data_IF_787127809469
#
_entry.id   IF_787127809469
#
_cell.length_a   1.000
_cell.length_b   1.000
_cell.length_c   1.000
_cell.angle_alpha   90.00
_cell.angle_beta   90.00
_cell.angle_gamma   90.00
#
_symmetry.space_group_name_H-M   'P 1'
#
loop_
_entity.id
_entity.type
_entity.pdbx_description
1 polymer ?
#
# COMPACT_ATOMS: atom_id res chain seq x y z
N UNK A 1 -2.45 -3.97 -15.13
CA UNK A 1 -2.58 -3.89 -13.53
C UNK A 1 -3.20 -5.03 -13.10
N UNK A 2 -2.50 -6.04 -12.43
CA UNK A 2 -3.62 -6.81 -11.88
C UNK A 2 -5.18 -6.75 -11.26
N UNK A 3 -6.12 -6.59 -12.17
CA UNK A 3 -7.83 -6.36 -11.64
C UNK A 3 -8.20 -7.33 -10.37
N UNK A 4 -7.73 -8.57 -10.59
CA UNK A 4 -8.67 -9.69 -9.92
C UNK A 4 -7.32 -10.66 -9.39
N UNK A 5 -7.58 -11.01 -8.39
CA UNK A 5 -6.83 -12.24 -7.64
C UNK A 5 -7.26 -13.48 -7.61
N UNK A 6 -6.71 -14.45 -8.44
CA UNK A 6 -8.04 -16.47 -8.22
C UNK A 6 -7.85 -16.36 -7.83
N UNK A 7 -8.40 -16.54 -6.36
CA UNK A 7 -8.31 -17.65 -5.50
C UNK A 7 -9.55 -18.28 -5.55
N UNK A 8 -9.34 -19.30 -4.13
CA UNK A 8 -9.58 -20.97 -4.42
C UNK A 8 -11.30 -21.44 -4.33
N UNK A 9 -12.09 -20.23 -4.98
CA UNK A 9 -13.36 -20.41 -5.21
C UNK A 9 -13.52 -20.22 -7.03
N UNK A 10 -14.61 -21.53 -6.97
CA UNK A 10 -15.46 -21.71 -8.55
C UNK A 10 -15.61 -20.34 -9.45
N UNK A 11 -14.66 -19.71 -9.61
CA UNK A 11 -14.74 -18.44 -10.52
C UNK A 11 -14.41 -18.75 -11.99
N UNK A 12 -14.51 -18.46 -12.86
CA UNK A 12 -14.44 -18.47 -14.33
C UNK A 12 -13.67 -17.17 -14.85
N UNK A 13 -12.70 -17.63 -15.68
CA UNK A 13 -11.78 -15.98 -16.14
C UNK A 13 -12.67 -15.63 -16.76
N UNK A 14 -13.66 -15.83 -17.36
CA UNK A 14 -14.69 -15.03 -17.99
C UNK A 14 -15.24 -14.12 -17.51
N UNK A 15 -15.34 -14.41 -16.02
CA UNK A 15 -16.66 -13.20 -14.60
C UNK A 15 -15.06 -13.15 -14.25
N UNK A 16 -13.77 -13.07 -14.06
CA UNK A 16 -12.86 -12.09 -13.56
C UNK A 16 -12.00 -11.48 -14.33
N UNK A 17 -12.07 -11.60 -15.81
CA UNK A 17 -11.00 -11.62 -15.97
C UNK A 17 -10.15 -10.02 -16.41
N UNK A 18 -10.55 -9.22 -15.11
CA UNK A 18 -10.04 -8.00 -14.62
C UNK A 18 -9.65 -7.08 -16.22
N UNK A 19 -10.73 -6.52 -17.38
CA UNK A 19 -10.89 -6.05 -18.18
C UNK A 19 -11.52 -4.88 -17.45
N UNK A 20 -12.74 -4.82 -16.94
CA UNK A 20 -13.97 -3.96 -16.70
C UNK A 20 -13.43 -3.46 -15.37
N UNK A 21 -13.97 -2.46 -14.47
CA UNK A 21 -13.45 -1.74 -13.10
C UNK A 21 -14.66 -1.56 -12.71
N UNK A 22 -15.38 -2.97 -12.52
CA UNK A 22 -16.61 -2.62 -12.25
C UNK A 22 -16.54 -2.85 -10.51
N UNK A 23 -17.24 -2.03 -9.65
CA UNK A 23 -16.57 -1.91 -8.20
C UNK A 23 -17.16 -2.88 -7.51
N UNK A 24 -18.74 -3.58 -8.12
CA UNK A 24 -19.34 -4.93 -7.70
C UNK A 24 -18.94 -6.13 -7.95
N UNK A 25 -17.78 -6.39 -8.93
CA UNK A 25 -17.16 -7.36 -8.79
C UNK A 25 -15.86 -7.87 -7.72
N UNK A 26 -15.40 -6.92 -7.35
CA UNK A 26 -14.36 -6.62 -6.02
C UNK A 26 -14.66 -7.31 -5.02
N UNK A 27 -15.88 -7.73 -4.53
CA UNK A 27 -15.65 -9.04 -3.34
C UNK A 27 -15.99 -9.94 -3.84
N UNK A 28 -16.85 -10.27 -5.45
CA UNK A 28 -16.30 -11.72 -5.83
C UNK A 28 -15.26 -12.05 -6.74
N UNK A 29 -14.09 -11.40 -6.96
CA UNK A 29 -13.26 -11.34 -7.94
C UNK A 29 -11.84 -11.23 -7.16
N UNK A 30 -12.09 -10.01 -5.89
CA UNK A 30 -11.25 -9.96 -5.27
C UNK A 30 -10.47 -8.79 -6.23
N UNK A 31 -9.45 -7.82 -5.12
CA UNK A 31 -8.94 -6.59 -5.95
C UNK A 31 -7.36 -6.26 -5.12
N UNK A 32 -5.97 -7.45 -5.73
CA UNK A 32 -4.94 -6.63 -5.42
C UNK A 32 -4.27 -5.36 -5.79
N UNK A 33 -4.05 -5.39 -4.52
CA UNK A 33 -3.74 -3.62 -4.71
C UNK A 33 -2.33 -3.28 -4.13
N UNK A 34 -1.72 -4.58 -2.58
CA UNK A 34 -0.36 -4.21 -2.52
C UNK A 34 0.44 -6.04 -3.08
N UNK A 35 1.49 -5.16 -3.53
CA UNK A 35 2.36 -6.81 -4.23
C UNK A 35 3.74 -6.54 -3.61
N UNK A 36 4.35 -7.48 -3.18
CA UNK A 36 5.83 -7.77 -2.80
C UNK A 36 6.17 -8.73 -3.34
N UNK A 37 7.56 -9.29 -3.69
CA UNK A 37 8.02 -10.28 -4.42
C UNK A 37 9.06 -10.78 -3.29
N UNK A 38 9.17 -12.22 -2.99
CA UNK A 38 10.42 -12.48 -2.08
C UNK A 38 10.82 -13.19 -2.96
N UNK A 39 11.88 -12.78 -2.76
CA UNK A 39 13.16 -13.77 -4.38
C UNK A 39 13.67 -14.92 -3.56
N UNK A 40 13.87 -15.19 -2.35
CA UNK A 40 14.91 -15.98 -1.67
C UNK A 40 13.43 -17.43 -1.69
N UNK A 41 12.37 -16.89 -0.97
CA UNK A 41 11.54 -18.00 -1.34
C UNK A 41 10.89 -17.99 -2.42
N UNK A 42 10.76 -17.33 -3.32
CA UNK A 42 10.23 -17.41 -4.93
C UNK A 42 8.75 -17.12 -4.90
N UNK A 43 8.33 -16.20 -3.71
CA UNK A 43 6.96 -16.15 -3.18
C UNK A 43 6.19 -14.72 -3.76
N UNK A 44 5.06 -14.47 -4.15
CA UNK A 44 4.38 -13.09 -4.20
C UNK A 44 3.60 -13.04 -3.25
N UNK A 45 3.51 -12.40 -2.28
CA UNK A 45 2.69 -11.48 -1.15
C UNK A 45 1.78 -10.54 -2.00
N UNK A 46 0.14 -10.64 -1.44
CA UNK A 46 -0.82 -9.87 -2.31
C UNK A 46 -1.61 -9.29 -1.14
N UNK A 47 -1.97 -8.01 -0.88
CA UNK A 47 -2.98 -7.06 -0.43
C UNK A 47 -3.81 -7.22 -0.90
N UNK A 48 -5.06 -8.11 -1.32
CA UNK A 48 -6.35 -8.10 -1.46
C UNK A 48 -7.20 -7.05 -0.77
N UNK A 49 -7.67 -6.17 -1.34
CA UNK A 49 -8.77 -5.29 -0.74
C UNK A 49 -10.16 -6.09 -0.35
N UNK A 50 -10.68 -7.35 -0.64
CA UNK A 50 -11.70 -7.94 -0.07
C UNK A 50 -11.12 -9.61 0.53
N UNK A 51 -10.00 -9.85 0.08
CA UNK A 51 -9.40 -10.75 0.86
C UNK A 51 -8.36 -11.01 1.54
N UNK A 52 -7.78 -9.96 1.92
CA UNK A 52 -6.66 -9.93 2.87
C UNK A 52 -5.31 -10.14 2.64
N UNK A 53 -4.74 -11.04 3.31
CA UNK A 53 -3.47 -11.19 2.45
C UNK A 53 -3.40 -12.82 2.08
N UNK A 54 -2.44 -12.58 0.97
CA UNK A 54 -2.56 -13.81 0.03
C UNK A 54 -1.30 -13.95 -0.25
N UNK A 55 -0.72 -15.19 -0.79
CA UNK A 55 0.59 -15.69 -1.28
C UNK A 55 0.18 -16.36 -2.40
N UNK A 56 0.88 -16.45 -3.50
CA UNK A 56 1.51 -17.26 -4.55
C UNK A 56 2.46 -17.62 -5.54
N UNK A 57 2.60 -18.75 -5.28
CA UNK A 57 4.36 -19.20 -5.95
C UNK A 57 4.50 -19.28 -7.52
N UNK A 58 5.42 -19.37 -7.85
CA UNK A 58 5.48 -19.12 -9.22
C UNK A 58 4.85 -20.12 -10.12
N UNK A 59 4.50 -21.39 -9.73
CA UNK A 59 3.60 -22.43 -10.20
C UNK A 59 2.55 -22.36 -11.44
N UNK A 60 1.35 -21.29 -11.27
CA UNK A 60 0.78 -20.76 -12.09
C UNK A 60 -0.30 -20.95 -10.89
N UNK A 61 -0.56 -21.36 -9.39
CA UNK A 61 -1.46 -21.63 -8.99
C UNK A 61 -2.17 -20.75 -8.58
N UNK A 62 -3.52 -20.60 -8.25
CA UNK A 62 -4.07 -19.64 -7.33
C UNK A 62 -3.15 -19.41 -5.90
N UNK A 63 -3.83 -17.89 -5.06
CA UNK A 63 -3.16 -17.44 -4.48
C UNK A 63 -4.01 -18.04 -3.72
N UNK A 64 -3.34 -18.36 -2.21
CA UNK A 64 -3.59 -19.27 -0.92
C UNK A 64 -3.76 -17.46 -0.21
N UNK A 65 -5.27 -17.88 0.08
CA UNK A 65 -5.50 -16.74 1.49
C UNK A 65 -4.86 -16.99 2.83
N UNK A 66 -3.65 -16.64 3.33
CA UNK A 66 -3.04 -16.76 4.29
C UNK A 66 -3.40 -16.19 6.21
N UNK A 67 -4.39 -14.80 5.51
CA UNK A 67 -4.74 -14.10 6.50
C UNK A 67 -6.46 -13.23 6.62
N UNK A 68 -6.89 -13.41 7.36
CA UNK A 68 -8.02 -12.24 6.86
C UNK A 68 -9.01 -11.76 7.97
N UNK A 69 -8.00 -11.58 9.14
CA UNK A 69 -8.11 -10.72 9.97
C UNK A 69 -7.08 -10.74 11.56
N UNK A 70 -7.48 -9.99 12.36
CA UNK A 70 -6.38 -10.05 13.90
C UNK A 70 -7.48 -9.41 14.57
N UNK A 71 -6.86 -10.43 15.59
CA UNK A 71 -7.59 -9.93 17.21
C UNK A 71 -9.44 -9.97 17.20
N UNK A 72 -9.51 -11.11 16.47
CA UNK A 72 -11.05 -11.43 16.08
C UNK A 72 -11.66 -10.02 14.74
N UNK A 73 -11.05 -9.17 14.76
CA UNK A 73 -11.56 -8.44 13.54
C UNK A 73 -11.40 -8.48 12.22
N UNK A 74 -12.01 -8.88 11.18
CA UNK A 74 -11.80 -8.97 9.87
C UNK A 74 -10.89 -8.04 9.09
N UNK A 75 -10.47 -8.00 8.04
CA UNK A 75 -9.76 -6.78 7.35
C UNK A 75 -11.08 -6.68 6.34
N UNK A 76 -11.06 -5.56 5.93
CA UNK A 76 -12.07 -4.98 5.15
C UNK A 76 -11.68 -4.25 4.31
N UNK A 77 -10.27 -3.99 4.08
CA UNK A 77 -9.84 -3.32 2.87
C UNK A 77 -8.30 -2.97 3.20
N UNK A 78 -7.30 -4.43 2.95
CA UNK A 78 -6.06 -4.40 3.07
C UNK A 78 -5.32 -3.68 1.86
N UNK A 79 -4.29 -3.18 1.84
CA UNK A 79 -3.76 -2.12 0.85
C UNK A 79 -2.46 -2.46 0.34
N UNK A 80 -1.85 -1.19 0.98
CA UNK A 80 -0.03 -1.88 0.95
C UNK A 80 0.70 -2.87 1.78
N UNK A 81 1.65 -3.24 0.71
CA UNK A 81 2.57 -4.24 1.76
C UNK A 81 3.96 -4.01 1.52
N UNK A 82 5.00 -4.59 2.64
CA UNK A 82 6.01 -4.82 2.32
C UNK A 82 6.89 -5.94 3.04
N UNK A 83 7.96 -6.66 3.06
CA UNK A 83 8.57 -7.41 3.04
C UNK A 83 9.64 -6.91 3.94
N UNK A 84 10.16 -7.18 4.95
CA UNK A 84 11.24 -7.20 5.87
C UNK A 84 12.72 -8.32 5.28
N UNK A 85 13.63 -7.21 4.77
CA UNK A 85 14.61 -7.84 3.93
C UNK A 85 15.61 -8.92 4.98
N UNK A 86 15.24 -8.74 6.49
CA UNK A 86 15.65 -9.68 7.43
C UNK A 86 15.25 -10.99 7.64
N UNK A 87 13.86 -10.41 8.47
CA UNK A 87 13.15 -11.62 8.77
C UNK A 87 12.13 -12.52 7.84
N UNK A 88 11.80 -11.41 6.57
CA UNK A 88 10.67 -11.66 5.93
C UNK A 88 9.35 -12.07 6.61
N UNK A 89 9.64 -11.53 7.29
CA UNK A 89 7.95 -10.86 7.60
C UNK A 89 7.02 -9.62 7.02
N UNK A 90 6.25 -9.68 6.74
CA UNK A 90 5.50 -9.04 6.26
C UNK A 90 4.59 -8.03 6.79
N UNK A 91 4.95 -6.60 6.39
CA UNK A 91 4.40 -5.36 7.13
C UNK A 91 3.34 -5.20 5.99
N UNK A 92 1.97 -4.82 6.12
CA UNK A 92 1.00 -4.35 5.51
C UNK A 92 -0.39 -3.52 6.44
N UNK A 93 -0.91 -2.90 5.54
CA UNK A 93 -1.90 -1.91 5.92
C UNK A 93 -3.55 -2.79 5.80
N UNK A 94 -4.32 -2.55 6.51
CA UNK A 94 -6.05 -2.65 6.89
C UNK A 94 -6.37 -0.87 6.55
N UNK A 95 -6.64 -0.42 5.44
CA UNK A 95 -7.04 0.98 5.41
C UNK A 95 -8.53 1.32 6.19
N UNK A 96 -9.34 0.40 6.19
CA UNK A 96 -10.51 0.88 7.18
C UNK A 96 -10.89 -0.59 7.89
N UNK A 97 -11.64 -0.33 8.98
CA UNK A 97 -12.27 -1.28 9.65
C UNK A 97 -14.00 -1.50 9.21
N UNK A 98 -14.23 -0.41 8.38
CA UNK A 98 -15.73 -0.12 8.08
C UNK A 98 -15.85 -0.27 6.33
N UNK A 99 -14.89 0.52 6.01
CA UNK A 99 -16.05 1.12 4.67
C UNK A 99 -14.29 0.18 3.60
N UNK A 100 -15.37 -0.65 2.61
CA UNK A 100 -14.91 -1.17 1.98
C UNK A 100 -14.20 -0.29 0.65
N UNK A 101 -13.30 -1.05 -0.48
CA UNK A 101 -13.04 0.12 -1.58
C UNK A 101 -14.17 0.50 -2.50
N UNK A 102 -15.42 0.32 -2.65
CA UNK A 102 -16.81 0.84 -2.91
C UNK A 102 -17.22 2.09 -2.49
N UNK A 103 -16.98 1.81 -0.87
CA UNK A 103 -17.74 2.88 0.03
C UNK A 103 -16.40 4.06 0.47
N UNK A 104 -14.66 3.78 -0.15
CA UNK A 104 -13.43 4.60 0.30
C UNK A 104 -13.67 5.95 0.44
N UNK A 105 -14.79 6.78 -0.76
CA UNK A 105 -14.86 7.99 -0.89
C UNK A 105 -15.78 8.42 0.59
N UNK A 106 -16.61 8.06 1.04
CA UNK A 106 -17.27 7.65 2.27
C UNK A 106 -16.46 7.95 3.44
N UNK A 107 -15.70 7.02 3.67
CA UNK A 107 -14.75 7.31 4.93
C UNK A 107 -13.92 8.30 4.64
N UNK A 108 -13.59 8.81 3.33
CA UNK A 108 -12.72 9.76 3.07
C UNK A 108 -13.67 11.06 3.96
N UNK A 109 -14.31 11.11 3.52
CA UNK A 109 -15.38 12.29 3.97
C UNK A 109 -16.26 12.50 5.38
N UNK A 110 -16.46 10.98 6.23
CA UNK A 110 -16.11 10.30 7.32
C UNK A 110 -15.04 10.75 7.95
N UNK A 111 -13.87 11.20 7.54
CA UNK A 111 -12.17 11.20 8.30
C UNK A 111 -12.01 9.88 9.14
N UNK A 112 -12.49 8.81 8.07
CA UNK A 112 -12.19 7.57 9.10
C UNK A 112 -10.91 7.83 9.40
N UNK A 113 -11.26 6.92 10.95
CA UNK A 113 -10.05 6.48 11.83
C UNK A 113 -9.30 5.30 11.90
N UNK A 114 -10.28 4.85 10.96
CA UNK A 114 -10.16 2.82 11.70
C UNK A 114 -8.87 2.01 11.11
N UNK A 115 -8.10 2.98 10.60
CA UNK A 115 -7.55 2.05 10.15
C UNK A 115 -5.93 1.32 10.84
N UNK A 116 -5.11 0.17 10.07
CA UNK A 116 -4.30 -0.51 10.95
C UNK A 116 -3.08 -0.79 10.21
N UNK A 117 -1.82 -0.67 11.21
CA UNK A 117 -0.50 -1.51 10.11
C UNK A 117 -0.44 -2.70 11.07
N UNK A 118 -0.08 -3.47 10.02
CA UNK A 118 -0.22 -4.81 10.56
C UNK A 118 1.14 -5.72 10.18
N UNK A 119 1.88 -7.06 11.20
CA UNK A 119 2.27 -7.73 10.83
C UNK A 119 1.84 -8.97 10.87
N UNK A 120 2.45 -9.45 9.64
CA UNK A 120 2.06 -11.37 9.63
C UNK A 120 3.58 -11.49 9.50
N UNK A 121 3.79 -13.11 11.04
CA UNK A 121 4.93 -13.53 11.46
C UNK A 121 4.68 -14.84 10.23
N UNK A 122 5.90 -15.23 9.26
CA UNK A 122 5.93 -16.04 8.06
C UNK A 122 6.31 -17.02 8.87
N UNK A 123 6.99 -17.27 10.36
CA UNK A 123 7.27 -18.43 10.73
C UNK A 123 6.09 -19.33 11.79
N UNK A 124 5.47 -18.39 11.93
CA UNK A 124 4.25 -18.26 13.41
C UNK A 124 2.98 -18.35 12.26
N UNK A 125 2.40 -17.68 11.15
CA UNK A 125 1.56 -17.61 10.25
C UNK A 125 0.71 -16.80 11.43
N UNK A 126 1.05 -15.90 12.05
CA UNK A 126 0.22 -15.25 12.99
C UNK A 126 0.26 -13.90 12.60
N UNK A 127 -0.61 -12.70 12.82
CA UNK A 127 -1.09 -11.81 12.32
C UNK A 127 -0.95 -10.44 13.80
N UNK A 128 -0.10 -9.65 13.82
CA UNK A 128 0.15 -8.84 15.21
C UNK A 128 -0.62 -7.56 14.54
N UNK A 129 -0.89 -6.87 15.28
CA UNK A 129 -1.62 -5.46 15.17
C UNK A 129 -0.69 -4.42 15.65
N UNK A 130 0.24 -3.70 14.81
CA UNK A 130 1.19 -2.52 15.47
C UNK A 130 0.26 -1.77 15.77
N UNK A 131 -0.29 -1.37 14.98
CA UNK A 131 -1.00 0.34 14.98
C UNK A 131 -2.32 0.28 14.95
N UNK A 132 -2.96 1.04 15.65
CA UNK A 132 -4.47 1.16 15.30
C UNK A 132 -5.17 2.80 15.03
N UNK A 133 -5.97 2.94 14.48
CA UNK A 133 -6.78 4.06 14.88
C UNK A 133 -5.72 5.29 13.63
N UNK A 134 -5.76 4.66 12.37
CA UNK A 134 -4.84 5.36 11.47
C UNK A 134 -5.68 5.87 10.87
N UNK A 135 -5.76 7.38 10.17
CA UNK A 135 -6.25 7.75 9.04
C UNK A 135 -6.22 7.78 7.69
N UNK A 136 -6.89 6.30 7.30
CA UNK A 136 -7.01 5.85 6.25
C UNK A 136 -5.58 5.36 5.93
N UNK A 137 -4.77 4.12 6.79
CA UNK A 137 -4.13 2.96 6.62
C UNK A 137 -3.67 2.50 5.20
N UNK A 138 -2.72 3.65 3.93
CA UNK A 138 -2.37 2.74 2.83
C UNK A 138 -1.11 2.37 2.05
N UNK A 139 -0.20 3.05 2.38
CA UNK A 139 0.99 2.48 2.31
C UNK A 139 1.79 1.95 3.46
N UNK A 140 2.82 0.68 3.62
CA UNK A 140 3.67 -0.29 4.54
C UNK A 140 4.84 -0.12 3.77
N UNK A 141 6.30 0.33 4.35
CA UNK A 141 7.39 0.16 3.78
C UNK A 141 8.52 -0.02 5.06
N UNK A 142 9.04 -1.50 5.37
CA UNK A 142 9.84 -1.33 6.21
C UNK A 142 10.99 -1.08 6.09
N UNK A 143 12.14 0.14 6.97
CA UNK A 143 13.45 -0.02 6.76
C UNK A 143 14.34 -1.20 6.60
N UNK A 144 15.14 -0.64 5.54
CA UNK A 144 16.19 -2.06 5.19
C UNK A 144 17.53 -2.40 6.23
N UNK A 145 17.03 -2.31 7.20
CA UNK A 145 17.55 -2.62 8.76
C UNK A 145 16.58 -3.10 9.78
N UNK A 146 15.46 -2.94 8.73
CA UNK A 146 14.76 -3.99 9.77
C UNK A 146 14.31 -3.13 10.95
N UNK A 147 14.67 -2.07 11.49
CA UNK A 147 14.66 -1.43 12.76
C UNK A 147 12.84 -0.43 13.09
N UNK A 148 12.27 -0.11 12.20
CA UNK A 148 11.18 0.72 11.64
C UNK A 148 10.10 0.49 10.29
N UNK A 149 9.48 0.66 10.70
CA UNK A 149 7.83 0.87 9.53
C UNK A 149 7.33 2.27 9.42
N UNK A 150 7.53 2.07 7.64
CA UNK A 150 6.66 3.98 7.67
C UNK A 150 5.01 3.23 7.40
N UNK A 151 4.45 4.06 7.32
CA UNK A 151 3.11 3.79 6.79
C UNK A 151 2.36 5.44 6.81
N UNK A 152 1.82 5.30 5.55
CA UNK A 152 0.89 6.65 4.78
C UNK A 152 -0.30 6.53 5.68
N UNK A 153 -0.71 7.57 5.97
CA UNK A 153 -2.10 7.91 6.25
C UNK A 153 -2.99 9.01 5.30
N UNK A 154 -3.48 8.09 4.69
CA UNK A 154 -4.32 8.74 3.23
C UNK A 154 -4.77 10.17 3.97
N UNK A 155 -5.87 9.66 4.79
CA UNK A 155 -7.41 10.61 5.47
C UNK A 155 -6.65 11.79 6.07
N UNK A 156 -5.04 11.29 6.93
CA UNK A 156 -4.55 12.47 7.74
C UNK A 156 -3.40 13.60 7.22
N UNK A 157 -3.25 12.73 5.81
CA UNK A 157 -2.20 13.83 5.35
C UNK A 157 -0.45 13.69 6.06
N UNK A 158 -0.22 12.07 6.54
CA UNK A 158 1.06 12.32 7.06
C UNK A 158 1.38 10.86 6.72
N UNK A 159 2.97 10.83 7.19
CA UNK A 159 3.75 9.42 7.48
C UNK A 159 3.76 9.59 8.40
N UNK A 160 3.65 8.02 9.73
CA UNK A 160 4.43 7.80 10.70
C UNK A 160 5.49 6.72 10.57
N UNK A 161 6.28 6.75 11.28
CA UNK A 161 7.19 5.66 11.77
C UNK A 161 6.71 5.02 12.93
N UNK A 162 6.72 3.87 12.74
CA UNK A 162 6.35 2.86 14.18
C UNK A 162 8.06 1.97 13.91
N UNK A 163 8.33 1.99 15.83
CA UNK A 163 9.81 1.41 15.68
C UNK A 163 9.38 -0.17 16.11
N UNK A 164 10.03 -0.92 15.60
CA UNK A 164 10.69 -2.74 15.07
C UNK A 164 11.22 -2.80 16.31
N UNK A 165 12.47 -2.30 16.87
CA UNK A 165 13.42 -2.68 17.48
C UNK A 165 14.51 -1.09 17.69
N UNK A 166 14.89 -1.75 19.12
CA UNK A 166 16.13 -0.28 19.75
C UNK A 166 15.11 -0.03 21.05
N UNK A 167 15.38 1.04 21.73
CA UNK A 167 15.03 1.98 22.90
C UNK A 167 13.60 2.62 22.82
N UNK A 168 13.05 2.77 21.50
CA UNK A 168 11.98 3.20 21.18
C UNK A 168 10.71 2.16 20.57
N UNK A 169 11.09 0.64 20.38
CA UNK A 169 10.36 -0.73 20.22
C UNK A 169 8.70 -0.59 20.62
N UNK A 170 8.20 -0.31 19.55
CA UNK A 170 6.48 -0.59 19.97
C UNK A 170 6.08 0.98 20.33
N UNK A 171 7.01 1.98 20.06
CA UNK A 171 6.40 3.64 19.72
C UNK A 171 6.26 3.93 18.16
N UNK A 172 5.73 5.14 17.73
CA UNK A 172 5.41 6.08 17.01
C UNK A 172 5.59 7.58 16.81
N UNK A 173 5.75 7.79 15.76
CA UNK A 173 5.70 9.46 15.80
C UNK A 173 5.85 9.72 14.25
N UNK A 174 5.23 11.13 14.09
CA UNK A 174 4.95 11.20 12.55
C UNK A 174 6.10 12.00 12.33
N UNK A 175 6.38 11.91 11.22
CA UNK A 175 8.16 12.20 10.15
C UNK A 175 7.47 13.07 9.22
N UNK A 176 6.44 12.87 8.73
CA UNK A 176 6.15 13.81 7.57
C UNK A 176 4.77 14.50 7.85
N UNK A 177 4.55 15.71 7.57
CA UNK A 177 3.07 16.14 7.93
C UNK A 177 2.95 17.94 7.37
N UNK A 178 2.89 17.66 6.07
CA UNK A 178 2.70 18.85 4.98
C UNK A 178 2.19 19.13 4.47
N UNK A 179 1.70 20.60 4.24
CA UNK A 179 0.33 21.02 4.28
C UNK A 179 0.26 20.99 2.64
N UNK A 180 1.66 20.84 1.87
CA UNK A 180 2.09 20.62 0.51
C UNK A 180 1.73 18.91 -0.09
N UNK A 181 1.74 18.20 1.19
CA UNK A 181 2.18 16.73 1.17
C UNK A 181 0.50 16.30 1.17
N UNK A 182 -0.75 16.16 0.42
CA UNK A 182 -1.69 15.60 0.85
C UNK A 182 -2.10 14.09 0.04
N UNK A 183 -2.81 13.48 1.07
CA UNK A 183 -3.23 11.73 0.31
C UNK A 183 -2.19 10.95 -0.09
N UNK A 184 -0.95 11.03 0.87
CA UNK A 184 0.06 9.84 0.79
C UNK A 184 -0.75 8.36 0.68
N UNK A 185 -0.40 7.84 -0.41
CA UNK A 185 -0.41 6.45 -1.01
C UNK A 185 0.77 5.32 -0.74
N UNK A 186 0.88 4.59 -1.37
CA UNK A 186 2.03 3.43 -1.53
C UNK A 186 3.32 4.10 -1.06
N UNK A 187 4.19 3.50 -0.22
CA UNK A 187 5.38 4.04 -0.13
C UNK A 187 6.07 2.45 -0.67
N UNK A 188 7.15 2.80 -1.32
CA UNK A 188 8.34 2.08 -1.57
C UNK A 188 9.59 2.14 -0.76
N UNK A 189 10.62 1.14 -0.75
CA UNK A 189 12.04 0.83 -0.28
C UNK A 189 12.50 1.44 -1.39
N UNK A 190 13.73 1.98 -1.50
CA UNK A 190 14.41 2.33 -3.09
C UNK A 190 15.60 1.63 -2.40
N UNK A 191 16.68 0.80 -3.34
CA UNK A 191 18.07 -0.04 -3.20
C UNK A 191 18.94 0.91 -2.13
N UNK A 192 18.66 1.90 -2.02
CA UNK A 192 19.65 3.36 -1.38
C UNK A 192 19.30 3.56 0.47
N UNK A 193 17.71 2.61 0.58
CA UNK A 193 17.17 2.27 1.67
C UNK A 193 16.87 3.88 2.18
N UNK A 194 16.31 4.40 1.03
CA UNK A 194 15.30 6.05 1.25
C UNK A 194 13.91 5.34 0.71
N UNK A 195 12.97 6.44 0.54
CA UNK A 195 11.49 6.02 0.51
C UNK A 195 11.15 6.62 -1.02
N UNK A 196 10.41 6.02 -1.58
CA UNK A 196 9.74 6.97 -3.04
C UNK A 196 8.19 6.77 -2.02
N UNK A 197 7.10 7.96 -2.45
CA UNK A 197 5.76 7.83 -1.53
C UNK A 197 4.90 8.66 -3.10
N UNK A 198 3.81 7.73 -3.16
CA UNK A 198 3.15 8.89 -4.25
C UNK A 198 2.44 9.15 -3.23
N UNK A 199 2.00 10.73 -3.76
CA UNK A 199 0.62 11.86 -2.77
C UNK A 199 0.29 12.90 -3.97
N UNK A 200 -0.35 14.18 -3.64
CA UNK A 200 -1.03 14.58 -4.57
C UNK A 200 -0.34 16.11 -3.58
N UNK A 201 -0.20 17.50 -4.66
CA UNK A 201 0.19 18.57 -4.10
C UNK A 201 -0.89 19.36 -4.48
N UNK A 202 -1.48 20.37 -4.01
CA UNK A 202 -2.80 21.44 -4.08
C UNK A 202 -1.46 22.83 -4.11
N UNK A 203 -1.61 23.35 -5.22
CA UNK A 203 -1.39 25.02 -5.25
C UNK A 203 -2.48 25.75 -5.04
N UNK A 204 -2.16 26.95 -4.50
CA UNK A 204 -2.99 27.80 -4.16
C UNK A 204 -3.73 27.95 -5.78
N UNK A 205 -3.30 28.01 -6.66
CA UNK A 205 -3.61 28.79 -8.10
C UNK A 205 -4.97 27.33 -8.34
N UNK A 206 -4.26 26.17 -8.44
CA UNK A 206 -5.37 25.36 -9.15
C UNK A 206 -6.50 24.67 -8.61
N UNK A 207 -6.20 25.04 -6.99
CA UNK A 207 -6.81 24.06 -6.01
C UNK A 207 -8.03 22.38 -5.98
N UNK A 208 -6.82 21.96 -7.37
CA UNK A 208 -6.90 20.80 -7.46
C UNK A 208 -6.00 19.78 -7.77
N UNK A 209 -5.98 18.77 -6.89
CA UNK A 209 -4.93 17.80 -6.24
C UNK A 209 -3.74 17.40 -7.54
N UNK A 210 -2.93 17.59 -7.83
CA UNK A 210 -1.52 16.63 -8.84
C UNK A 210 -1.01 15.86 -7.90
N UNK A 211 -1.02 15.08 -9.01
CA UNK A 211 0.21 13.72 -8.79
C UNK A 211 1.37 14.15 -8.77
N UNK A 212 1.87 13.64 -7.15
CA UNK A 212 3.83 13.75 -7.18
C UNK A 212 3.79 12.48 -6.47
N UNK A 213 5.87 12.73 -6.85
CA UNK A 213 6.41 11.24 -6.26
C UNK A 213 7.83 11.93 -5.70
N UNK A 214 7.13 11.91 -3.87
CA UNK A 214 8.00 12.30 -3.33
C UNK A 214 9.25 11.39 -2.82
N UNK A 215 10.33 11.71 -2.33
CA UNK A 215 11.59 10.50 -1.85
C UNK A 215 11.91 11.06 -0.70
N UNK A 216 11.77 10.67 0.46
CA UNK A 216 11.91 10.90 1.97
C UNK A 216 12.94 9.56 2.56
N UNK A 217 13.83 10.58 3.14
CA UNK A 217 14.59 9.54 4.24
C UNK A 217 13.87 9.01 5.05
N UNK A 218 14.21 8.37 6.32
CA UNK A 218 13.92 7.44 7.32
C UNK A 218 13.63 8.42 8.11
N UNK A 219 13.90 9.70 8.13
CA UNK A 219 13.64 10.44 9.09
C UNK A 219 12.73 12.02 8.61
N UNK A 220 12.07 11.13 7.52
CA UNK A 220 11.11 12.39 6.67
C UNK A 220 11.47 13.38 6.06
N UNK A 221 12.95 13.59 6.33
CA UNK A 221 13.63 14.41 5.26
C UNK A 221 13.61 14.28 3.60
N UNK A 222 12.94 15.31 3.27
CA UNK A 222 12.94 15.17 1.36
C UNK A 222 13.71 15.77 0.76
N UNK A 223 14.48 14.94 0.16
CA UNK A 223 14.93 14.82 -1.01
C UNK A 223 15.17 15.24 -2.69
N UNK A 224 14.00 14.44 -2.80
CA UNK A 224 12.97 14.99 -4.52
C UNK A 224 11.60 15.01 -3.83
N UNK A 225 10.77 16.02 -4.93
CA UNK A 225 9.87 16.21 -5.19
C UNK A 225 9.33 16.36 -6.49
N UNK A 226 8.61 15.24 -7.57
CA UNK A 226 8.20 15.36 -8.83
C UNK A 226 6.74 15.46 -8.93
N UNK A 227 6.24 16.37 -9.78
CA UNK A 227 5.07 16.55 -10.55
C UNK A 227 4.72 14.96 -11.35
N UNK A 228 3.77 14.67 -11.37
CA UNK A 228 3.44 13.89 -12.81
C UNK A 228 2.11 14.58 -13.61
N UNK A 229 1.93 15.72 -13.25
CA UNK A 229 0.50 16.34 -14.06
C UNK A 229 0.93 16.13 -15.41
N UNK A 230 2.00 16.43 -16.10
CA UNK A 230 2.30 16.00 -17.60
C UNK A 230 2.08 14.50 -18.37
N UNK A 231 2.25 13.95 -17.45
CA UNK A 231 1.34 12.83 -17.91
C UNK A 231 0.30 12.53 -17.40
N UNK A 232 -0.36 12.54 -16.23
CA UNK A 232 -1.58 12.15 -15.49
C UNK A 232 -2.72 13.26 -15.55
N UNK A 233 -2.07 14.38 -15.64
CA UNK A 233 -2.93 15.30 -15.53
C UNK A 233 -2.85 15.19 -13.72
N UNK A 234 -4.58 15.53 -13.08
CA UNK A 234 -5.01 15.51 -11.97
C UNK A 234 -5.32 14.09 -11.32
N UNK A 235 -4.94 13.04 -12.69
CA UNK A 235 -5.11 11.30 -11.87
C UNK A 235 -4.70 11.05 -11.04
N UNK A 236 -5.00 10.31 -9.73
CA UNK A 236 -4.31 9.76 -8.66
C UNK A 236 -3.35 8.99 -9.11
N UNK A 237 -2.21 9.02 -8.63
CA UNK A 237 -1.31 7.82 -8.60
C UNK A 237 -1.45 6.96 -7.45
N UNK A 238 -1.28 5.67 -7.49
CA UNK A 238 -1.07 4.71 -6.27
C UNK A 238 0.18 3.94 -5.64
N UNK A 239 1.15 3.77 -6.63
CA UNK A 239 2.34 3.46 -6.71
C UNK A 239 3.56 4.38 -7.31
N UNK A 240 4.52 3.98 -6.81
CA UNK A 240 5.61 4.39 -7.45
C UNK A 240 6.69 3.06 -7.18
N UNK A 241 6.85 2.35 -8.08
CA UNK A 241 7.69 1.14 -7.86
C UNK A 241 8.97 1.45 -8.33
N UNK A 242 10.32 1.43 -7.32
CA UNK A 242 11.58 1.11 -7.99
C UNK A 242 12.13 -0.16 -8.43
N UNK A 243 12.51 -0.18 -9.51
CA UNK A 243 13.06 -1.44 -10.41
C UNK A 243 14.20 -1.36 -11.08
N UNK A 244 15.60 -1.21 -11.30
CA UNK A 244 17.00 -1.02 -11.49
C UNK A 244 16.99 0.22 -11.37
N UNK A 245 17.08 0.89 -12.74
CA UNK A 245 17.27 2.73 -12.82
C UNK A 245 15.96 3.20 -13.16
N UNK A 246 14.66 2.25 -13.22
CA UNK A 246 13.46 2.94 -13.75
C UNK A 246 12.51 3.15 -12.63
N UNK A 247 12.00 3.44 -12.66
CA UNK A 247 10.45 3.42 -11.68
C UNK A 247 8.80 3.33 -12.30
N UNK A 248 8.75 2.48 -11.87
CA UNK A 248 7.24 2.45 -12.41
C UNK A 248 5.87 3.02 -11.91
N UNK A 249 5.19 3.61 -12.28
CA UNK A 249 3.85 4.10 -11.96
C UNK A 249 2.36 3.44 -12.06
N UNK A 250 1.84 3.41 -11.05
CA UNK A 250 0.57 2.71 -11.28
C UNK A 250 -0.48 3.73 -11.32
N UNK A 251 -1.78 3.30 -11.77
CA UNK A 251 -2.77 4.26 -11.18
C UNK A 251 -4.36 3.31 -11.80
N UNK A 252 -5.12 4.04 -11.10
CA UNK A 252 -7.04 3.03 -11.40
C UNK A 252 -7.45 3.94 -11.88
N UNK A 253 -6.74 5.33 -12.21
CA UNK A 253 -7.90 6.48 -13.36
C UNK A 253 -7.24 6.12 -15.10
N UNK A 254 -5.91 5.32 -15.29
CA UNK A 254 -5.26 5.17 -16.47
C UNK A 254 -5.28 3.32 -16.57
N UNK A 255 -5.21 2.99 -17.94
CA UNK A 255 -4.92 1.79 -19.17
C UNK A 255 -3.68 1.28 -19.25
N UNK A 256 -2.82 2.64 -18.91
CA UNK A 256 -1.11 2.08 -18.70
C UNK A 256 -0.60 2.22 -17.47
N UNK A 257 0.83 1.30 -18.22
CA UNK A 257 1.97 1.91 -16.83
C UNK A 257 3.03 2.84 -17.14
N UNK A 258 2.94 3.52 -16.04
CA UNK A 258 4.16 4.62 -16.66
C UNK A 258 5.86 4.02 -16.22
N UNK A 259 6.55 4.51 -17.41
CA UNK A 259 7.77 4.03 -16.82
C UNK A 259 8.81 5.21 -17.14
N UNK A 260 9.42 5.64 -15.73
CA UNK A 260 10.46 6.77 -16.30
C UNK A 260 11.81 6.19 -15.83
N UNK A 261 12.93 6.90 -16.62
CA UNK A 261 14.19 6.94 -16.51
C UNK A 261 14.83 8.04 -16.20
N UNK A 262 16.26 8.21 -15.51
CA UNK A 262 16.93 9.23 -15.56
C UNK A 262 17.41 9.80 -17.14
#
# INVERSE_FOLDING_TARGET
MIKHTATYFVRTIALCDGTTDDPDKGPICGRPFGLAYGPIARLLYIADAYYGLLVADSNGRLAKQIATGAEGQPFVFCNGLDIDPITRNIYFTDTSAVYDLRNSTKGLQANDSTGRLLKYDVRMNQVTVLMRNLLGAAGAAVSGDGRFVLVSEFVGNRIQRYWLTGSNAGTSEIILSNLNIVRPNNIKRTILGDFLIVAATVTQASQTPVPIRVRVDGSGRISETVSLEAQYGSTPIREAQPSGLSVYFSSRGVNFVGVYTP
#
